data_IF_922665611957
#
_entry.id   IF_922665611957
#
_cell.length_a   1.000
_cell.length_b   1.000
_cell.length_c   1.000
_cell.angle_alpha   90.00
_cell.angle_beta   90.00
_cell.angle_gamma   90.00
#
_symmetry.space_group_name_H-M   'P 1'
#
loop_
_entity.id
_entity.type
_entity.pdbx_description
1 polymer ?
#
# COMPACT_ATOMS: atom_id res chain seq x y z
N UNK A 1 -18.96 6.00 -6.19
CA UNK A 1 -18.43 7.19 -5.91
C UNK A 1 -19.16 8.01 -5.31
N UNK A 2 -19.18 8.52 -3.61
CA UNK A 2 -19.84 9.47 -3.03
C UNK A 2 -18.88 11.00 -3.81
N UNK A 3 -19.02 12.41 -3.74
CA UNK A 3 -18.61 13.39 -3.95
C UNK A 3 -17.37 13.63 -2.94
N UNK A 4 -17.65 13.05 -1.65
CA UNK A 4 -16.42 13.00 -1.25
C UNK A 4 -15.43 12.13 -1.33
N UNK A 5 -15.87 11.48 -1.92
CA UNK A 5 -15.20 10.22 -2.16
C UNK A 5 -14.19 10.48 -3.04
N UNK A 6 -14.61 11.70 -4.31
CA UNK A 6 -14.00 12.11 -5.39
C UNK A 6 -12.83 13.18 -4.84
N UNK A 7 -13.51 13.94 -3.79
CA UNK A 7 -12.55 14.98 -3.29
C UNK A 7 -11.23 14.08 -2.78
N UNK A 8 -11.52 12.78 -2.13
CA UNK A 8 -10.52 12.22 -1.03
C UNK A 8 -9.39 11.54 -2.21
N UNK A 9 -9.99 11.07 -3.70
CA UNK A 9 -9.66 10.42 -4.25
C UNK A 9 -8.40 10.96 -5.04
N UNK A 10 -8.76 12.46 -5.44
CA UNK A 10 -8.33 14.02 -6.29
C UNK A 10 -7.13 14.15 -5.51
N UNK A 11 -7.03 14.25 -3.86
CA UNK A 11 -6.18 14.43 -2.91
C UNK A 11 -5.03 13.87 -2.97
N UNK A 12 -5.10 12.49 -2.92
CA UNK A 12 -4.64 10.95 -2.77
C UNK A 12 -3.68 10.91 -4.11
N UNK A 13 -4.48 11.43 -5.04
CA UNK A 13 -3.68 10.67 -6.41
C UNK A 13 -2.63 12.39 -6.37
N UNK A 14 -3.13 13.48 -6.50
CA UNK A 14 -2.16 14.43 -6.26
C UNK A 14 -1.05 14.40 -5.24
N UNK A 15 -1.33 13.68 -4.48
CA UNK A 15 0.22 13.92 -3.36
C UNK A 15 1.16 12.20 -3.77
N UNK A 16 0.23 11.65 -3.77
CA UNK A 16 1.22 10.44 -4.68
C UNK A 16 2.08 10.44 -6.05
N UNK A 17 1.44 11.37 -6.60
CA UNK A 17 2.16 11.65 -7.71
C UNK A 17 3.10 12.63 -7.75
N UNK A 18 2.99 13.90 -6.72
CA UNK A 18 4.11 15.04 -6.09
C UNK A 18 5.22 13.91 -5.25
N UNK A 19 4.54 12.56 -4.36
CA UNK A 19 5.52 11.88 -4.30
C UNK A 19 6.59 10.54 -5.33
N UNK A 20 5.96 10.50 -6.19
CA UNK A 20 6.71 9.10 -6.75
C UNK A 20 6.24 8.48 -6.97
N UNK A 21 5.30 7.66 -5.80
CA UNK A 21 4.99 6.95 -5.45
C UNK A 21 4.12 6.21 -6.97
N UNK A 22 2.95 6.71 -7.72
CA UNK A 22 2.63 6.20 -8.61
C UNK A 22 2.89 7.07 -9.89
N UNK A 23 2.43 6.68 -11.07
CA UNK A 23 3.14 7.33 -12.40
C UNK A 23 1.56 6.75 -13.48
N UNK A 24 1.31 7.89 -14.32
CA UNK A 24 0.27 7.54 -14.85
C UNK A 24 1.22 5.65 -16.28
N UNK A 25 -0.10 4.96 -16.60
CA UNK A 25 0.31 3.86 -16.83
C UNK A 25 -1.01 3.30 -18.16
N UNK A 26 -0.47 2.87 -19.15
CA UNK A 26 -0.98 2.34 -19.99
C UNK A 26 -1.19 0.47 -20.12
N UNK A 27 -1.20 -0.08 -18.53
CA UNK A 27 -1.17 -1.31 -18.22
C UNK A 27 -2.31 -1.81 -18.72
N UNK A 28 -2.62 -2.95 -19.61
CA UNK A 28 -3.88 -3.73 -20.04
C UNK A 28 -4.46 -4.69 -18.58
N UNK A 29 -3.52 -4.36 -17.37
CA UNK A 29 -4.22 -4.91 -16.09
C UNK A 29 -4.89 -3.58 -15.49
N UNK A 30 -5.85 -3.57 -14.45
CA UNK A 30 -5.51 -2.66 -13.22
C UNK A 30 -7.07 -3.21 -12.52
N UNK A 31 -6.27 -2.58 -11.52
CA UNK A 31 -7.29 -3.35 -10.13
C UNK A 31 -7.79 -2.35 -9.77
N UNK A 32 -9.52 -1.94 -8.99
CA UNK A 32 -10.31 -1.23 -8.88
C UNK A 32 -10.13 -0.68 -7.44
N UNK A 33 -9.88 0.90 -7.18
CA UNK A 33 -9.54 1.26 -5.81
C UNK A 33 -11.23 1.48 -5.18
N UNK A 34 -11.25 1.45 -3.68
CA UNK A 34 -12.24 1.23 -2.79
C UNK A 34 -11.84 2.17 -1.72
N UNK A 35 -13.06 2.79 -0.88
CA UNK A 35 -12.85 3.90 0.17
C UNK A 35 -12.93 2.90 1.36
N UNK A 36 -12.31 2.94 2.47
CA UNK A 36 -12.61 2.52 3.16
C UNK A 36 -12.53 3.64 4.80
N UNK A 37 -13.67 3.50 5.29
CA UNK A 37 -13.89 4.17 6.50
C UNK A 37 -13.20 4.19 7.66
N UNK A 38 -12.08 5.26 8.36
CA UNK A 38 -11.42 5.35 9.60
C UNK A 38 -12.19 5.60 10.86
N UNK A 39 -11.83 5.33 11.74
CA UNK A 39 -12.33 5.77 12.80
C UNK A 39 -12.05 7.11 13.49
N UNK A 40 -11.36 7.84 12.41
CA UNK A 40 -11.09 9.24 12.89
C UNK A 40 -12.11 9.89 11.92
N UNK A 41 -12.70 9.19 10.74
CA UNK A 41 -13.72 9.89 10.00
C UNK A 41 -12.89 9.79 8.68
N UNK A 42 -12.16 9.98 8.64
CA UNK A 42 -11.68 9.99 7.17
C UNK A 42 -11.37 8.85 6.78
N UNK A 43 -11.64 8.63 5.07
CA UNK A 43 -11.56 7.24 4.57
C UNK A 43 -9.79 7.25 4.10
N UNK A 44 -10.05 5.88 3.51
CA UNK A 44 -8.82 5.37 3.50
C UNK A 44 -9.04 5.07 2.11
N UNK A 45 -7.68 5.21 0.84
CA UNK A 45 -7.67 4.79 -0.43
C UNK A 45 -7.28 3.23 -0.19
N UNK A 46 -7.62 2.37 -1.13
CA UNK A 46 -7.65 1.06 -0.91
C UNK A 46 -7.46 0.32 -2.35
N UNK A 47 -6.38 0.01 -3.14
CA UNK A 47 -6.57 -0.68 -4.17
C UNK A 47 -6.95 -2.31 -3.80
N UNK A 48 -7.87 -2.88 -4.42
CA UNK A 48 -8.15 -4.48 -4.58
C UNK A 48 -7.56 -4.97 -5.27
N UNK A 49 -6.37 -5.61 -4.87
CA UNK A 49 -4.96 -6.34 -5.26
C UNK A 49 -5.74 -7.86 -5.28
N UNK A 50 -6.63 -8.42 -4.64
CA UNK A 50 -7.40 -9.60 -4.43
C UNK A 50 -6.90 -10.93 -5.40
N UNK A 51 -7.73 -10.11 -6.56
CA UNK A 51 -7.41 -11.26 -8.19
C UNK A 51 -6.11 -11.18 -7.99
N UNK A 52 -5.19 -10.15 -8.30
CA UNK A 52 -3.57 -10.29 -8.39
C UNK A 52 -2.82 -10.73 -7.34
N UNK A 53 -3.35 -11.02 -6.08
CA UNK A 53 -2.83 -11.59 -5.47
C UNK A 53 -2.78 -13.11 -5.20
N UNK A 54 -4.03 -13.70 -5.65
CA UNK A 54 -4.16 -15.23 -6.13
C UNK A 54 -3.44 -15.74 -7.26
N UNK A 55 -3.11 -15.09 -8.11
CA UNK A 55 -2.30 -15.41 -9.47
C UNK A 55 -0.77 -15.32 -9.18
N UNK A 56 -0.53 -14.73 -8.06
CA UNK A 56 0.89 -13.86 -7.18
C UNK A 56 1.67 -15.04 -6.48
N UNK A 57 3.11 -15.97 -7.16
CA UNK A 57 3.71 -16.56 -6.12
C UNK A 57 4.14 -15.90 -4.99
N UNK A 58 3.32 -16.24 -3.27
CA UNK A 58 3.47 -15.85 -2.50
C UNK A 58 5.08 -16.56 -1.90
N UNK A 59 5.56 -15.34 -1.70
CA UNK A 59 7.43 -15.36 -0.85
C UNK A 59 6.83 -15.74 0.40
N UNK A 60 7.28 -17.15 1.19
CA UNK A 60 6.70 -17.34 2.42
C UNK A 60 8.21 -17.31 2.93
N UNK A 61 8.42 -16.11 3.21
CA UNK A 61 9.49 -15.87 4.25
C UNK A 61 9.54 -15.83 5.91
N UNK A 62 9.83 -16.74 6.40
CA UNK A 62 9.38 -17.11 8.05
C UNK A 62 9.48 -15.53 8.72
N UNK A 63 8.29 -15.33 9.02
CA UNK A 63 8.35 -14.12 10.23
C UNK A 63 8.64 -14.31 11.77
N UNK A 64 9.50 -14.28 12.10
CA UNK A 64 9.45 -14.94 13.29
C UNK A 64 8.47 -14.27 14.17
N UNK A 65 7.70 -15.46 15.39
CA UNK A 65 6.90 -15.14 16.19
C UNK A 65 7.14 -13.87 17.37
N UNK A 66 5.95 -13.36 17.77
CA UNK A 66 6.05 -12.27 18.27
C UNK A 66 6.85 -12.88 19.76
N UNK A 67 6.79 -13.74 20.31
CA UNK A 67 7.44 -14.25 21.37
C UNK A 67 8.53 -15.05 21.25
N UNK A 68 9.38 -15.51 19.96
CA UNK A 68 10.69 -15.63 19.60
C UNK A 68 11.57 -14.29 19.91
N UNK A 69 10.96 -13.48 19.42
CA UNK A 69 11.59 -11.85 19.02
C UNK A 69 11.24 -11.22 20.70
N UNK A 70 10.27 -11.52 21.56
CA UNK A 70 10.55 -11.23 23.05
C UNK A 70 11.46 -12.07 23.87
N UNK A 71 11.85 -13.17 23.43
CA UNK A 71 12.67 -13.52 24.25
C UNK A 71 14.33 -13.55 24.02
N UNK A 72 14.60 -13.33 22.88
CA UNK A 72 15.57 -12.85 22.33
C UNK A 72 15.93 -11.36 23.05
N UNK A 73 15.20 -10.08 23.31
CA UNK A 73 15.61 -9.49 24.10
C UNK A 73 15.07 -9.53 25.60
N UNK A 74 14.95 -10.32 25.87
CA UNK A 74 14.79 -11.18 27.74
C UNK A 74 15.81 -10.52 28.12
N UNK A 75 17.22 -9.89 27.68
CA UNK A 75 18.11 -9.37 28.72
C UNK A 75 18.63 -8.25 28.45
N UNK A 76 17.80 -7.59 27.71
CA UNK A 76 17.78 -6.33 27.52
C UNK A 76 17.53 -5.00 28.77
N UNK A 77 17.62 -4.18 29.20
CA UNK A 77 17.38 -3.28 30.04
C UNK A 77 17.17 -2.15 29.33
N UNK A 78 16.94 -1.86 28.37
CA UNK A 78 16.79 -0.79 27.60
C UNK A 78 16.13 -0.81 26.25
N UNK A 79 15.49 -0.22 26.25
CA UNK A 79 14.08 -0.18 24.39
C UNK A 79 14.48 1.04 23.30
N UNK A 80 14.63 0.34 22.34
CA UNK A 80 14.42 1.66 21.80
C UNK A 80 13.48 0.85 20.37
N UNK A 81 12.51 1.47 19.93
CA UNK A 81 11.62 1.07 18.67
C UNK A 81 11.28 2.36 17.44
N UNK A 82 12.04 1.79 16.43
CA UNK A 82 12.13 2.96 15.50
C UNK A 82 11.04 2.43 14.29
N UNK A 83 9.61 3.37 13.67
CA UNK A 83 8.60 3.03 12.96
C UNK A 83 9.19 3.18 11.75
N UNK A 84 8.99 2.88 10.40
CA UNK A 84 9.01 3.70 9.06
C UNK A 84 7.69 4.06 8.79
N UNK A 85 7.90 5.30 8.75
CA UNK A 85 6.70 6.18 8.10
C UNK A 85 6.48 5.65 6.34
N UNK A 86 5.58 5.14 5.82
CA UNK A 86 5.32 5.04 4.58
C UNK A 86 5.97 3.77 4.55
N UNK A 87 7.01 2.75 4.67
CA UNK A 87 8.02 1.84 4.62
C UNK A 87 7.89 0.95 3.32
N UNK A 88 6.21 0.70 2.99
CA UNK A 88 6.94 -0.27 1.71
C UNK A 88 6.65 0.99 0.17
N UNK A 89 6.41 2.36 0.50
CA UNK A 89 6.69 3.59 -0.66
C UNK A 89 8.00 3.10 -0.93
N UNK A 90 9.07 3.18 0.56
CA UNK A 90 10.50 3.23 0.13
C UNK A 90 11.01 2.44 -0.85
N UNK A 91 10.28 1.38 -0.97
CA UNK A 91 11.24 -0.09 -2.12
C UNK A 91 10.13 0.44 -2.94
N UNK A 92 11.12 0.43 -4.13
CA UNK A 92 10.75 0.19 -5.52
C UNK A 92 10.01 -0.89 -6.42
N UNK A 93 9.09 -1.16 -6.69
CA UNK A 93 8.77 -1.84 -7.84
C UNK A 93 9.87 -2.33 -8.39
N UNK A 94 9.86 -4.07 -8.71
CA UNK A 94 10.86 -4.52 -9.83
C UNK A 94 10.67 -4.03 -10.91
N UNK A 95 11.53 -3.34 -11.74
CA UNK A 95 11.44 -2.96 -13.45
C UNK A 95 10.83 -3.64 -13.83
N UNK A 96 10.05 -3.13 -14.80
CA UNK A 96 9.36 -4.10 -15.96
C UNK A 96 7.78 -4.92 -15.17
N UNK A 97 7.89 -5.11 -13.88
CA UNK A 97 6.72 -5.21 -12.72
C UNK A 97 5.68 -4.66 -12.57
N UNK A 98 5.57 -3.03 -12.87
CA UNK A 98 5.33 -1.92 -12.05
C UNK A 98 3.37 -2.04 -12.57
N UNK A 99 3.38 -2.35 -13.96
CA UNK A 99 2.30 -2.71 -14.24
C UNK A 99 1.28 -3.67 -13.63
N UNK A 100 1.63 -4.27 -13.01
CA UNK A 100 0.97 -5.19 -11.90
C UNK A 100 0.10 -4.75 -11.04
N UNK A 101 1.15 -3.89 -10.57
CA UNK A 101 0.19 -2.97 -9.15
C UNK A 101 -0.81 -1.65 -9.96
N UNK A 102 -0.57 -1.54 -11.44
CA UNK A 102 -1.94 -0.73 -11.78
C UNK A 102 -3.46 -0.59 -11.58
N UNK A 103 -3.55 0.58 -11.45
CA UNK A 103 -5.10 1.00 -11.18
C UNK A 103 -5.84 1.88 -11.71
N UNK A 104 -6.91 1.44 -11.40
CA UNK A 104 -7.92 2.84 -12.23
C UNK A 104 -8.83 3.51 -11.24
N UNK A 105 -8.68 4.94 -11.64
CA UNK A 105 -9.87 6.06 -11.55
C UNK A 105 -10.63 6.27 -12.02
N UNK A 106 -11.81 7.05 -11.65
CA UNK A 106 -13.21 6.97 -12.67
C UNK A 106 -12.81 8.28 -13.31
N UNK A 107 -11.37 8.72 -13.33
CA UNK A 107 -10.48 9.82 -14.19
C UNK A 107 -10.31 9.04 -14.91
N UNK A 108 -10.49 8.92 -16.67
CA UNK A 108 -9.61 8.87 -17.32
C UNK A 108 -9.23 9.56 -17.98
N UNK A 109 -7.80 9.91 -17.85
CA UNK A 109 -7.33 11.26 -19.14
C UNK A 109 -7.13 10.64 -20.38
#
# INVERSE_FOLDING_TARGET
>A
MSASDLGTLRDYIGDALEKGWIRESTSQAASPVLFIPKKDGTDRLCVDYRKLNDITIKDRYPLPLATELRDRLRKAKIFSKFDLRNGFHLIRMKEGEEWKTAFRTYWVS
#
